data_IF_843578631732
#
_entry.id   IF_843578631732
#
_cell.length_a   1.000
_cell.length_b   1.000
_cell.length_c   1.000
_cell.angle_alpha   90.00
_cell.angle_beta   90.00
_cell.angle_gamma   90.00
#
_symmetry.space_group_name_H-M   'P 1'
#
loop_
_entity.id
_entity.type
_entity.pdbx_description
1 polymer ?
#
# COMPACT_ATOMS: atom_id res chain seq x y z
N UNK A 1 -3.89 3.94 -28.49
CA UNK A 1 -4.31 2.85 -28.40
C UNK A 1 -3.42 2.26 -27.80
N UNK A 2 -2.88 1.79 -26.38
CA UNK A 2 -1.56 1.73 -25.48
C UNK A 2 -0.98 -0.03 -26.40
N UNK A 3 -0.30 0.41 -26.74
CA UNK A 3 0.93 -0.01 -27.77
C UNK A 3 2.10 -0.88 -26.55
N UNK A 4 2.49 -1.98 -26.69
CA UNK A 4 3.65 -2.45 -26.04
C UNK A 4 4.75 -1.51 -26.66
N UNK A 5 5.35 -1.29 -25.97
CA UNK A 5 6.93 -0.53 -25.81
C UNK A 5 7.18 -0.35 -24.28
N UNK A 6 7.15 -0.86 -23.27
CA UNK A 6 7.81 -0.61 -22.22
C UNK A 6 9.10 0.12 -22.11
N UNK A 7 10.20 0.07 -23.13
CA UNK A 7 11.61 0.91 -23.13
C UNK A 7 10.97 2.84 -23.10
N UNK A 8 9.47 2.59 -23.44
CA UNK A 8 9.26 4.14 -23.68
C UNK A 8 8.23 4.66 -22.47
N UNK A 9 8.17 3.62 -21.67
CA UNK A 9 6.56 3.98 -20.86
C UNK A 9 7.73 4.41 -19.37
N UNK A 10 7.03 5.82 -18.80
CA UNK A 10 7.89 6.24 -17.75
C UNK A 10 8.07 5.67 -16.26
N UNK A 11 8.86 5.96 -15.90
CA UNK A 11 8.93 5.20 -14.00
C UNK A 11 9.44 3.72 -14.46
N UNK A 12 9.63 3.00 -15.12
CA UNK A 12 9.96 1.51 -15.66
C UNK A 12 10.95 1.49 -14.44
N UNK A 13 10.39 0.30 -13.35
CA UNK A 13 11.21 -0.17 -12.39
C UNK A 13 12.08 -1.31 -12.46
N UNK A 14 11.10 -1.79 -12.24
CA UNK A 14 11.32 -3.79 -12.75
C UNK A 14 11.02 -4.25 -13.42
N UNK A 15 11.79 -5.75 -14.12
CA UNK A 15 11.21 -6.33 -15.52
C UNK A 15 11.34 -7.58 -14.89
N UNK A 16 10.79 -8.76 -15.02
CA UNK A 16 10.90 -10.06 -14.63
C UNK A 16 10.24 -10.70 -15.96
N UNK A 17 11.31 -11.28 -17.20
CA UNK A 17 10.77 -12.43 -17.40
C UNK A 17 10.93 -13.96 -16.73
N UNK A 18 9.67 -14.54 -17.06
CA UNK A 18 9.33 -15.82 -16.62
C UNK A 18 8.45 -17.00 -17.27
N UNK A 19 8.66 -17.96 -17.06
CA UNK A 19 8.10 -19.22 -18.03
C UNK A 19 6.42 -18.40 -18.50
N UNK A 20 5.28 -18.10 -17.33
CA UNK A 20 4.08 -17.41 -17.29
C UNK A 20 3.81 -15.98 -17.60
N UNK A 21 5.55 -15.53 -18.04
CA UNK A 21 4.99 -14.28 -18.77
C UNK A 21 6.08 -13.26 -17.98
N UNK A 22 5.47 -11.66 -18.35
CA UNK A 22 6.27 -10.83 -18.21
C UNK A 22 5.48 -9.82 -17.07
N UNK A 23 6.65 -9.97 -16.00
CA UNK A 23 6.02 -9.22 -14.87
C UNK A 23 7.07 -7.56 -14.89
N UNK A 24 6.12 -6.55 -14.99
CA UNK A 24 6.72 -5.30 -14.92
C UNK A 24 5.89 -4.46 -14.05
N UNK A 25 6.79 -3.82 -13.02
CA UNK A 25 6.57 -2.19 -12.17
C UNK A 25 7.04 -0.87 -12.26
N UNK A 26 5.97 -0.54 -12.66
CA UNK A 26 6.12 0.93 -13.02
C UNK A 26 5.59 2.18 -11.70
N UNK A 27 6.43 2.94 -11.83
CA UNK A 27 5.70 4.18 -11.02
C UNK A 27 6.95 4.70 -9.97
N UNK A 28 6.97 5.33 -8.86
CA UNK A 28 7.60 5.85 -7.89
C UNK A 28 7.29 5.22 -6.10
N UNK A 29 8.06 5.46 -5.55
CA UNK A 29 7.96 5.23 -3.72
C UNK A 29 6.58 5.73 -3.27
N UNK A 30 5.65 6.37 -4.22
CA UNK A 30 4.24 6.67 -3.59
C UNK A 30 3.42 5.98 -4.64
N UNK A 31 3.90 5.84 -5.48
CA UNK A 31 2.50 4.47 -6.51
C UNK A 31 3.48 3.91 -7.25
N UNK A 32 2.69 2.32 -7.65
CA UNK A 32 3.13 1.26 -7.98
C UNK A 32 1.79 0.67 -8.82
N UNK A 33 2.32 0.49 -10.18
CA UNK A 33 1.67 0.06 -10.78
C UNK A 33 2.45 -1.44 -11.45
N UNK A 34 1.70 -2.27 -11.21
CA UNK A 34 1.97 -4.04 -11.23
C UNK A 34 1.52 -4.72 -12.56
N UNK A 35 2.46 -4.90 -13.42
CA UNK A 35 1.50 -5.34 -14.59
C UNK A 35 2.06 -6.62 -14.86
N UNK A 36 1.24 -7.24 -15.34
CA UNK A 36 1.47 -8.72 -15.83
C UNK A 36 0.72 -9.38 -17.20
N UNK A 37 1.96 -9.48 -18.05
CA UNK A 37 1.60 -9.70 -19.66
C UNK A 37 1.73 -11.21 -19.91
N UNK A 38 0.64 -11.77 -20.05
CA UNK A 38 0.66 -13.44 -20.33
C UNK A 38 1.79 -13.45 -21.50
N UNK A 39 2.90 -13.90 -21.77
CA UNK A 39 4.12 -13.90 -22.94
C UNK A 39 4.44 -12.33 -22.89
N UNK A 40 5.61 -12.34 -23.41
CA UNK A 40 5.91 -10.86 -24.31
C UNK A 40 5.19 -10.68 -25.75
N UNK A 41 4.33 -9.66 -25.14
CA UNK A 41 4.15 -8.99 -26.54
C UNK A 41 5.01 -9.19 -27.80
N UNK A 42 4.88 -8.99 -29.13
CA UNK A 42 5.53 -8.17 -30.00
C UNK A 42 5.66 -6.64 -29.63
N UNK A 43 6.45 -6.57 -30.08
CA UNK A 43 7.06 -4.93 -29.90
C UNK A 43 5.98 -4.37 -30.90
N UNK A 44 5.23 -2.57 -29.91
CA UNK A 44 4.29 -2.17 -30.83
C UNK A 44 2.90 -2.73 -31.07
N UNK A 45 3.01 -3.72 -30.43
CA UNK A 45 1.23 -4.70 -30.29
C UNK A 45 0.11 -4.20 -29.61
N UNK A 46 -1.22 -4.03 -29.71
CA UNK A 46 -1.85 -3.36 -29.20
C UNK A 46 -2.36 -4.25 -27.96
N UNK A 47 -1.97 -3.43 -26.64
CA UNK A 47 -2.24 -4.11 -25.33
C UNK A 47 -4.22 -3.59 -24.97
N UNK A 48 -4.18 -4.86 -24.63
CA UNK A 48 -6.01 -5.27 -23.86
C UNK A 48 -5.83 -5.31 -22.22
N UNK A 49 -6.47 -4.69 -21.44
CA UNK A 49 -6.41 -4.72 -19.68
C UNK A 49 -7.91 -5.93 -19.64
N UNK A 50 -7.42 -7.26 -19.32
CA UNK A 50 -8.45 -8.65 -18.74
C UNK A 50 -8.39 -8.14 -17.35
N UNK A 51 -10.19 -8.08 -16.69
CA UNK A 51 -10.56 -7.77 -15.36
C UNK A 51 -11.07 -8.91 -15.29
N UNK A 52 -11.09 -9.90 -14.28
CA UNK A 52 -11.65 -11.26 -14.08
C UNK A 52 -12.60 -10.57 -13.18
N UNK A 53 -13.97 -11.09 -13.09
CA UNK A 53 -15.08 -10.70 -12.05
C UNK A 53 -15.05 -11.20 -11.01
N UNK A 54 -14.75 -10.55 -10.05
CA UNK A 54 -14.59 -11.12 -8.87
C UNK A 54 -14.45 -10.07 -7.41
N UNK A 55 -14.67 -10.29 -6.76
CA UNK A 55 -14.60 -9.03 -5.26
C UNK A 55 -13.73 -8.14 -5.45
N UNK A 56 -12.45 -8.15 -6.18
CA UNK A 56 -11.46 -7.09 -6.81
C UNK A 56 -11.72 -6.42 -7.94
N UNK A 57 -12.90 -7.16 -8.79
CA UNK A 57 -12.91 -5.92 -10.14
C UNK A 57 -12.93 -4.89 -10.04
N UNK A 58 -13.60 -4.44 -8.79
CA UNK A 58 -13.51 -3.04 -8.63
C UNK A 58 -12.38 -1.88 -8.11
N UNK A 59 -11.26 -2.94 -7.20
CA UNK A 59 -9.73 -2.57 -7.53
C UNK A 59 -9.13 -2.65 -8.73
N UNK A 60 -9.09 -3.73 -9.10
CA UNK A 60 -8.68 -3.59 -10.77
C UNK A 60 -8.89 -2.81 -11.75
N UNK A 61 -10.45 -2.44 -11.92
CA UNK A 61 -10.63 -1.32 -12.70
C UNK A 61 -10.65 -0.17 -12.82
N UNK A 62 -10.66 0.44 -11.25
CA UNK A 62 -10.02 1.87 -10.68
C UNK A 62 -8.17 1.83 -11.21
N UNK A 63 -7.51 0.41 -10.68
CA UNK A 63 -5.93 0.71 -10.87
C UNK A 63 -5.82 0.26 -12.07
N UNK A 64 -6.36 -0.32 -13.66
CA UNK A 64 -6.41 -0.13 -14.78
C UNK A 64 -6.67 1.14 -15.69
N UNK A 65 -7.44 1.87 -14.79
CA UNK A 65 -7.68 3.50 -15.21
C UNK A 65 -7.00 4.75 -14.37
N UNK A 66 -5.84 4.45 -13.76
CA UNK A 66 -5.03 4.88 -12.96
C UNK A 66 -3.60 4.86 -13.80
N UNK A 67 -3.66 3.59 -13.89
CA UNK A 67 -2.39 3.49 -15.04
C UNK A 67 -2.47 3.77 -16.55
N UNK A 68 -3.97 3.89 -17.04
CA UNK A 68 -4.07 4.57 -18.25
C UNK A 68 -3.67 6.12 -18.20
N UNK A 69 -4.12 6.42 -17.08
CA UNK A 69 -4.06 7.73 -16.66
C UNK A 69 -2.44 8.12 -16.51
N UNK A 70 -1.79 7.57 -15.83
CA UNK A 70 -0.53 7.76 -16.15
C UNK A 70 0.75 7.57 -16.96
N UNK A 71 0.19 6.97 -17.85
CA UNK A 71 0.80 6.52 -18.90
C UNK A 71 0.65 7.60 -20.14
N UNK A 72 -0.83 8.52 -20.36
CA UNK A 72 -0.97 9.47 -20.92
C UNK A 72 -0.89 10.59 -20.60
N UNK A 73 -1.28 10.55 -19.83
CA UNK A 73 -1.06 12.37 -18.89
C UNK A 73 0.89 12.43 -18.55
N UNK A 74 1.52 11.44 -18.55
CA UNK A 74 3.24 11.88 -17.92
C UNK A 74 2.64 12.82 -16.67
N UNK A 75 1.79 12.73 -16.14
CA UNK A 75 1.75 13.59 -14.78
C UNK A 75 1.38 12.72 -14.05
N UNK A 76 1.79 12.69 -12.98
CA UNK A 76 2.73 12.27 -11.71
C UNK A 76 1.59 13.11 -10.54
N UNK A 77 0.12 12.71 -11.15
CA UNK A 77 -0.69 13.66 -10.60
C UNK A 77 -2.07 13.00 -9.73
N UNK A 78 -1.78 12.56 -8.49
CA UNK A 78 -3.07 12.25 -7.06
C UNK A 78 -2.82 10.86 -7.29
N UNK A 79 -1.45 10.31 -6.73
CA UNK A 79 -1.66 8.88 -5.84
C UNK A 79 -2.29 9.35 -4.53
N UNK A 80 -3.44 8.82 -4.84
CA UNK A 80 -4.89 8.71 -3.38
C UNK A 80 -3.89 8.18 -2.83
N UNK A 81 -3.12 8.99 -1.76
CA UNK A 81 -2.43 8.26 -0.24
C UNK A 81 -3.07 9.01 0.72
N UNK A 82 -4.35 8.73 1.01
CA UNK A 82 -4.44 8.26 2.18
C UNK A 82 -3.79 7.26 3.03
N UNK A 83 -2.25 6.93 3.31
CA UNK A 83 -2.39 5.91 3.81
C UNK A 83 -3.43 5.55 4.80
N UNK A 84 -3.59 4.95 5.30
CA UNK A 84 -4.58 4.49 6.57
C UNK A 84 -4.01 4.55 7.55
N UNK A 85 -4.31 6.27 8.05
CA UNK A 85 -3.56 6.50 9.42
C UNK A 85 -3.68 5.67 10.34
N UNK A 86 -4.56 4.64 10.62
CA UNK A 86 -4.33 3.96 11.61
C UNK A 86 -3.61 2.89 11.22
N UNK A 87 -2.99 2.48 10.26
CA UNK A 87 -2.48 1.32 9.63
C UNK A 87 -1.17 1.84 10.46
N UNK A 88 -0.15 3.20 10.01
CA UNK A 88 0.88 4.04 10.18
C UNK A 88 0.64 3.41 11.41
N UNK A 89 -0.19 4.11 12.58
CA UNK A 89 -0.17 4.17 13.93
C UNK A 89 -0.22 2.75 14.15
N UNK A 90 -0.68 1.34 13.84
CA UNK A 90 -0.36 0.42 14.46
C UNK A 90 1.41 -0.17 14.39
N UNK A 91 1.41 -0.14 13.09
CA UNK A 91 2.93 -0.22 12.74
C UNK A 91 3.89 0.97 13.94
N UNK A 92 4.13 1.69 14.14
CA UNK A 92 4.62 2.80 15.25
C UNK A 92 4.35 2.17 16.19
N UNK A 93 3.03 1.23 17.03
CA UNK A 93 2.85 1.12 18.16
C UNK A 93 3.39 -0.73 18.27
N UNK A 94 3.56 -1.09 17.31
CA UNK A 94 4.32 -2.55 17.18
C UNK A 94 5.73 -2.04 17.16
N UNK A 95 6.26 -1.72 16.57
CA UNK A 95 7.64 -0.94 16.77
C UNK A 95 8.40 -0.76 17.88
N UNK A 96 7.66 0.05 18.85
CA UNK A 96 7.95 0.42 20.05
C UNK A 96 7.48 -0.68 21.39
N UNK A 97 6.15 -1.79 21.42
CA UNK A 97 6.21 -2.94 21.76
C UNK A 97 7.64 -3.60 21.57
N UNK A 98 7.89 -3.80 20.04
CA UNK A 98 8.83 -4.93 20.25
C UNK A 98 10.09 -4.64 20.51
N UNK A 99 10.24 -3.03 20.80
CA UNK A 99 11.29 -2.66 21.59
C UNK A 99 11.18 -2.51 23.43
N UNK A 100 10.31 -3.20 23.28
CA UNK A 100 9.86 -3.63 25.23
C UNK A 100 9.44 -2.43 25.54
N UNK A 101 9.30 -1.02 25.26
CA UNK A 101 8.74 0.22 25.58
C UNK A 101 7.04 -0.32 26.36
N UNK A 102 6.81 0.53 27.07
CA UNK A 102 5.72 0.53 27.68
C UNK A 102 4.82 1.26 27.22
N UNK A 103 3.54 0.79 27.84
CA UNK A 103 2.34 1.40 26.42
C UNK A 103 2.24 3.10 26.93
N UNK A 104 2.85 3.12 27.96
CA UNK A 104 2.69 4.65 28.32
C UNK A 104 3.76 5.14 27.46
N UNK A 105 5.27 4.86 27.38
CA UNK A 105 6.11 5.32 26.52
C UNK A 105 5.45 5.27 25.05
N UNK A 106 4.97 4.34 24.78
CA UNK A 106 4.51 3.75 23.22
C UNK A 106 3.10 5.29 22.96
N UNK A 107 2.69 5.67 23.70
CA UNK A 107 1.49 6.27 23.88
C UNK A 107 1.96 7.74 23.98
N UNK A 108 2.69 8.17 24.53
CA UNK A 108 3.53 9.50 24.36
C UNK A 108 4.16 9.53 23.38
N UNK A 109 4.85 8.78 22.58
CA UNK A 109 5.12 9.11 21.24
C UNK A 109 4.19 9.32 19.90
N UNK A 110 3.08 8.75 20.22
CA UNK A 110 1.98 8.64 19.59
C UNK A 110 1.23 9.74 19.71
N UNK A 111 0.89 10.11 20.31
CA UNK A 111 0.07 10.90 20.80
C UNK A 111 0.20 12.66 21.70
N UNK A 112 1.83 12.64 22.13
CA UNK A 112 2.06 13.57 22.65
C UNK A 112 1.42 14.10 24.70
N UNK A 113 2.73 14.34 25.04
CA UNK A 113 2.66 14.41 26.54
C UNK A 113 1.34 15.27 27.17
N UNK A 114 1.35 16.44 26.29
CA UNK A 114 0.40 17.02 26.72
C UNK A 114 -1.53 16.39 26.44
N UNK A 115 -1.16 15.52 25.91
CA UNK A 115 -2.64 14.85 25.61
C UNK A 115 -2.75 13.78 26.29
N UNK A 116 -1.59 12.92 27.06
CA UNK A 116 -1.34 12.04 28.23
C UNK A 116 -1.88 12.54 29.32
N UNK A 117 -1.53 13.79 29.79
CA UNK A 117 -1.61 14.45 30.87
C UNK A 117 -3.07 14.83 31.52
N UNK A 118 -3.98 14.76 30.52
CA UNK A 118 -5.15 15.32 30.31
C UNK A 118 -5.88 14.46 31.43
N UNK A 119 -5.73 13.14 31.70
CA UNK A 119 -6.72 11.93 31.98
C UNK A 119 -5.51 11.01 33.25
N UNK A 120 -5.59 10.81 34.28
CA UNK A 120 -4.91 9.37 34.96
C UNK A 120 -5.13 8.75 33.93
N UNK A 121 -3.88 8.11 34.00
CA UNK A 121 -3.22 7.06 33.07
C UNK A 121 -4.09 5.56 33.06
N UNK A 122 -4.53 5.05 34.05
CA UNK A 122 -5.04 4.35 34.48
C UNK A 122 -6.35 3.70 33.92
N UNK A 123 -7.22 4.98 33.78
CA UNK A 123 -8.31 5.10 33.12
C UNK A 123 -8.36 5.68 31.76
N UNK A 124 -7.46 5.87 31.51
CA UNK A 124 -7.38 6.78 30.36
C UNK A 124 -7.78 5.97 28.95
N UNK A 125 -8.62 7.23 28.21
CA UNK A 125 -8.96 6.55 26.58
C UNK A 125 -7.92 6.31 25.82
N UNK A 126 -6.77 6.74 26.29
CA UNK A 126 -5.59 7.04 25.22
C UNK A 126 -4.80 5.39 25.97
N UNK A 127 -4.65 5.02 26.44
CA UNK A 127 -4.40 3.70 27.69
C UNK A 127 -4.81 2.48 26.18
N UNK A 128 -6.34 2.83 26.40
CA UNK A 128 -7.05 1.88 26.03
C UNK A 128 -6.62 1.81 24.18
N UNK A 129 -6.95 2.68 23.82
CA UNK A 129 -6.50 3.26 22.35
C UNK A 129 -5.07 2.71 21.59
N UNK A 130 -3.91 2.56 22.58
CA UNK A 130 -2.59 2.29 22.56
C UNK A 130 -2.82 0.91 22.29
N UNK A 131 -2.81 0.54 23.56
CA UNK A 131 -2.96 -1.33 24.23
C UNK A 131 -4.04 -1.70 22.06
N UNK A 132 -5.18 -1.16 21.74
CA UNK A 132 -5.71 -1.74 20.62
C UNK A 132 -4.97 -1.87 19.24
N UNK A 133 -3.90 -0.35 19.20
CA UNK A 133 -2.80 -0.57 18.32
C UNK A 133 -1.80 -1.47 18.24
N UNK A 134 -1.45 -1.50 19.22
CA UNK A 134 -0.35 -2.63 19.49
C UNK A 134 -0.79 -3.71 19.11
N UNK A 135 -2.03 -4.57 19.54
CA UNK A 135 -2.57 -5.25 19.60
C UNK A 135 -2.82 -5.56 17.79
N UNK A 136 -3.54 -4.12 17.03
CA UNK A 136 -3.78 -4.65 15.98
C UNK A 136 -2.39 -4.30 14.69
N UNK A 137 -1.21 -3.65 15.43
CA UNK A 137 0.01 -4.18 14.56
C UNK A 137 0.24 -5.53 14.83
N UNK A 138 -0.17 -6.31 15.78
CA UNK A 138 0.79 -7.46 16.16
C UNK A 138 -0.22 -8.50 15.07
N UNK A 139 -1.33 -8.72 15.25
CA UNK A 139 -2.51 -9.25 13.52
C UNK A 139 -1.54 -8.68 12.39
N UNK A 140 -1.41 -7.41 12.18
CA UNK A 140 -0.84 -7.16 10.83
C UNK A 140 0.50 -7.96 10.77
N UNK A 141 1.88 -7.73 11.64
CA UNK A 141 2.78 -8.61 11.82
C UNK A 141 2.59 -10.28 11.70
N UNK A 142 1.38 -10.60 12.14
CA UNK A 142 1.18 -12.13 12.51
C UNK A 142 0.45 -12.58 11.18
N UNK A 143 0.71 -12.06 9.82
CA UNK A 143 -0.17 -12.57 8.56
C UNK A 143 -1.45 -11.76 8.26
N UNK A 144 -2.12 -10.93 9.05
CA UNK A 144 -2.98 -9.88 8.60
C UNK A 144 -2.98 -8.93 7.78
N UNK A 145 -1.55 -8.70 7.29
CA UNK A 145 -0.88 -7.22 6.35
C UNK A 145 -1.46 -8.07 5.03
N UNK A 146 -1.42 -9.50 4.72
CA UNK A 146 -1.87 -9.83 3.37
C UNK A 146 -3.86 -9.62 3.22
N UNK A 147 -4.35 -9.05 4.25
CA UNK A 147 -5.88 -8.47 3.11
C UNK A 147 -5.47 -6.99 3.33
N UNK A 148 -4.63 -6.62 3.24
CA UNK A 148 -4.16 -5.42 2.79
C UNK A 148 -3.85 -5.07 1.16
N UNK A 149 -3.81 -6.33 0.98
CA UNK A 149 -3.79 -6.97 -0.52
C UNK A 149 -4.82 -7.17 -1.42
N UNK A 150 -5.53 -7.28 -0.56
CA UNK A 150 -7.30 -7.50 -1.06
C UNK A 150 -8.23 -6.11 -0.50
N UNK A 151 -7.34 -5.19 -0.61
CA UNK A 151 -8.61 -3.90 0.13
C UNK A 151 -8.89 -3.04 -1.04
#
# INVERSE_FOLDING_TARGET
MLVYAPQNWPDLRSRRTTSDGDYLILGARRWEHRLWLPGPPAPGAALSVLIPVDNSTSTRSAAALRFLRHINERSSGSAAEMHDKRISEMLRALDGHLAKASYRDIAEQLFGHERLNREPWKTSSIRAMTIRLVKGGIALMRGGYRKLLTR
#
